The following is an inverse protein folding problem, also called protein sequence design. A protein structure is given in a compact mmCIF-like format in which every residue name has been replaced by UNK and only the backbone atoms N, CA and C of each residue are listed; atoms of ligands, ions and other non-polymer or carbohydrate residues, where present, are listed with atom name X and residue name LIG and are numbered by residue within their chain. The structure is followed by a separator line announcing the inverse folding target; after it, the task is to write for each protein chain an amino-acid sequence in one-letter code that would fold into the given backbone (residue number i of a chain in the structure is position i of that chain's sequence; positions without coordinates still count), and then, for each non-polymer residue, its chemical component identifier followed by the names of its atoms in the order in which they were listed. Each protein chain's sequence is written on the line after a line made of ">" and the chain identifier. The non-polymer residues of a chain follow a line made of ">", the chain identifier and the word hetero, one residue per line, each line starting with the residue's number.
data_IF_490938768930
#
_entry.id   IF_490938768930
#
_cell.length_a   1.000
_cell.length_b   1.000
_cell.length_c   1.000
_cell.angle_alpha   90.00
_cell.angle_beta   90.00
_cell.angle_gamma   90.00
#
_symmetry.space_group_name_H-M   'P 1'
#
loop_
_entity.id
_entity.type
_entity.pdbx_description
1 polymer ?
#
# COMPACT_ATOMS: atom_id res chain seq x y z
N UNK A 1 -15.56 -18.54 1.29
CA UNK A 1 -15.86 -17.49 0.33
C UNK A 1 -14.69 -17.41 -0.11
N UNK A 2 -14.38 -16.96 -1.34
CA UNK A 2 -13.19 -16.19 -1.66
C UNK A 2 -13.59 -14.78 -2.10
N UNK A 3 -12.75 -13.90 -2.46
CA UNK A 3 -12.81 -12.28 -2.71
C UNK A 3 -13.66 -12.17 -3.48
N UNK A 4 -12.91 -13.17 -4.72
CA UNK A 4 -13.76 -13.35 -6.39
C UNK A 4 -15.01 -13.98 -6.00
N UNK A 5 -15.37 -14.38 -5.16
CA UNK A 5 -16.88 -14.82 -5.34
C UNK A 5 -17.41 -13.57 -4.41
N UNK A 6 -17.12 -13.02 -3.69
CA UNK A 6 -17.94 -11.47 -3.09
C UNK A 6 -18.20 -10.59 -3.92
N UNK A 7 -17.30 -10.44 -4.99
CA UNK A 7 -17.19 -9.31 -5.92
C UNK A 7 -18.19 -9.44 -6.91
N UNK A 8 -18.29 -11.01 -7.47
CA UNK A 8 -19.36 -11.37 -8.49
C UNK A 8 -20.67 -10.94 -7.87
N UNK A 9 -20.69 -11.03 -6.24
CA UNK A 9 -22.03 -11.02 -5.48
C UNK A 9 -22.33 -9.62 -5.38
N UNK A 10 -21.29 -8.82 -5.10
CA UNK A 10 -21.33 -7.26 -5.25
C UNK A 10 -21.74 -6.82 -6.45
N UNK A 11 -21.26 -7.20 -7.31
CA UNK A 11 -21.34 -6.68 -9.30
C UNK A 11 -23.23 -7.41 -9.59
N UNK A 12 -23.80 -8.43 -8.70
CA UNK A 12 -25.44 -8.38 -8.90
C UNK A 12 -26.31 -7.66 -8.30
N UNK A 13 -25.29 -7.17 -6.49
CA UNK A 13 -26.03 -6.46 -6.27
C UNK A 13 -26.04 -5.20 -6.27
N UNK A 14 -25.65 -4.23 -7.58
CA UNK A 14 -25.07 -3.34 -8.25
C UNK A 14 -26.21 -3.07 -9.07
N UNK A 15 -26.64 -3.91 -9.39
CA UNK A 15 -27.37 -4.17 -10.74
C UNK A 15 -26.45 -4.87 -12.18
N UNK A 16 -25.47 -5.16 -11.98
CA UNK A 16 -24.49 -5.52 -13.42
C UNK A 16 -24.68 -6.96 -13.60
N UNK A 17 -24.20 -7.22 -14.71
CA UNK A 17 -24.75 -8.40 -15.23
C UNK A 17 -22.87 -8.97 -15.45
N UNK A 18 -22.52 -9.85 -14.38
CA UNK A 18 -21.17 -10.21 -14.45
C UNK A 18 -20.49 -11.39 -15.32
N UNK A 19 -21.60 -11.83 -16.33
CA UNK A 19 -21.27 -12.61 -17.30
C UNK A 19 -21.19 -11.73 -18.49
N UNK A 20 -21.10 -10.04 -18.71
CA UNK A 20 -20.66 -9.91 -19.95
C UNK A 20 -19.31 -9.35 -19.77
N UNK A 21 -19.09 -9.22 -21.39
CA UNK A 21 -17.57 -9.75 -21.90
C UNK A 21 -16.36 -9.05 -20.77
N UNK A 22 -16.44 -7.53 -20.46
CA UNK A 22 -15.96 -6.63 -19.98
C UNK A 22 -15.86 -7.14 -18.25
N UNK A 23 -16.81 -7.51 -18.00
CA UNK A 23 -16.93 -7.77 -16.38
C UNK A 23 -16.77 -9.84 -15.74
N UNK A 24 -16.21 -10.32 -17.17
CA UNK A 24 -15.87 -11.84 -16.33
C UNK A 24 -14.70 -12.14 -15.77
N UNK A 25 -14.34 -10.92 -15.78
CA UNK A 25 -12.49 -11.63 -15.58
C UNK A 25 -12.37 -10.31 -13.96
N UNK A 26 -13.57 -9.27 -13.99
CA UNK A 26 -13.41 -8.55 -12.92
C UNK A 26 -13.51 -8.87 -11.51
N UNK A 27 -13.58 -9.74 -10.82
CA UNK A 27 -13.72 -10.42 -9.63
C UNK A 27 -12.29 -10.77 -9.20
N UNK A 28 -11.53 -11.72 -10.42
CA UNK A 28 -10.14 -12.35 -10.68
C UNK A 28 -9.55 -10.22 -9.88
N UNK A 29 -9.28 -9.88 -11.06
CA UNK A 29 -8.84 -8.83 -11.17
C UNK A 29 -9.09 -7.70 -9.37
N UNK A 30 -10.19 -7.58 -9.38
CA UNK A 30 -10.41 -7.07 -7.95
C UNK A 30 -9.84 -8.00 -6.70
N UNK A 31 -9.44 -9.26 -7.21
CA UNK A 31 -9.05 -9.97 -5.79
C UNK A 31 -7.35 -9.57 -5.88
N UNK A 32 -6.83 -9.68 -7.12
CA UNK A 32 -5.41 -9.43 -6.94
C UNK A 32 -5.34 -7.71 -6.46
N UNK A 33 -6.38 -6.89 -6.99
CA UNK A 33 -6.02 -5.71 -6.69
C UNK A 33 -5.93 -5.55 -5.00
N UNK A 34 -6.57 -6.22 -4.15
CA UNK A 34 -7.03 -6.22 -2.88
C UNK A 34 -5.50 -6.67 -2.39
N UNK A 35 -4.94 -7.87 -2.75
CA UNK A 35 -3.58 -8.18 -2.40
C UNK A 35 -2.67 -7.52 -2.32
N UNK A 36 -2.59 -6.42 -3.52
CA UNK A 36 -1.31 -5.59 -3.75
C UNK A 36 -1.99 -4.58 -2.59
N UNK A 37 -3.18 -3.18 -2.85
CA UNK A 37 -3.34 -3.03 -1.89
C UNK A 37 -3.46 -3.04 -0.12
N UNK A 38 -3.02 -4.18 -0.15
CA UNK A 38 -3.25 -4.76 1.74
C UNK A 38 -2.22 -5.17 1.61
N UNK A 39 -0.85 -5.36 0.69
CA UNK A 39 0.17 -6.23 0.78
C UNK A 39 0.69 -5.75 2.04
N UNK A 40 0.94 -4.89 2.31
CA UNK A 40 1.45 -3.90 3.94
C UNK A 40 1.18 -4.45 5.15
N UNK A 41 -0.02 -5.40 5.29
CA UNK A 41 -0.33 -6.09 6.58
C UNK A 41 1.02 -7.28 6.60
N UNK A 42 1.07 -8.13 5.22
CA UNK A 42 1.83 -8.83 5.47
C UNK A 42 3.84 -8.29 5.33
N UNK A 43 4.10 -7.44 5.25
CA UNK A 43 5.26 -6.27 5.28
C UNK A 43 6.10 -6.32 6.68
N UNK A 44 7.04 -6.72 6.98
CA UNK A 44 8.01 -6.47 8.14
C UNK A 44 8.60 -5.50 8.07
N UNK A 45 8.60 -4.21 8.91
CA UNK A 45 8.81 -2.83 8.67
C UNK A 45 10.34 -3.42 9.15
N UNK A 46 10.78 -3.95 9.81
CA UNK A 46 12.58 -4.60 10.87
C UNK A 46 12.95 -4.99 9.58
N UNK A 47 12.47 -5.76 8.58
CA UNK A 47 13.02 -6.14 7.86
C UNK A 47 13.58 -5.15 6.70
N UNK A 48 12.13 -4.37 6.10
CA UNK A 48 12.94 -3.30 5.14
C UNK A 48 13.96 -2.14 5.63
N UNK A 49 13.76 -1.98 6.82
CA UNK A 49 14.10 -1.01 7.61
C UNK A 49 15.97 -1.12 7.55
N UNK A 50 16.21 -3.07 8.25
CA UNK A 50 17.23 -3.58 8.28
C UNK A 50 18.56 -3.74 7.11
N UNK A 51 17.73 -3.73 5.79
CA UNK A 51 19.13 -3.36 4.49
C UNK A 51 19.21 -2.23 4.04
N UNK A 52 18.72 -1.34 4.98
CA UNK A 52 19.08 0.22 4.08
C UNK A 52 19.60 1.12 6.00
N UNK A 53 20.02 0.74 6.65
CA UNK A 53 20.82 0.72 8.01
C UNK A 53 22.13 1.31 7.94
N UNK A 54 22.72 2.22 7.81
CA UNK A 54 23.65 2.71 7.51
C UNK A 54 24.55 3.20 9.10
N UNK A 55 26.00 2.93 9.62
CA UNK A 55 26.80 3.54 10.94
C UNK A 55 27.15 4.17 10.19
N UNK A 56 26.54 5.96 10.31
CA UNK A 56 27.63 6.87 10.03
C UNK A 56 26.92 8.56 11.17
N UNK A 57 28.46 8.57 11.51
CA UNK A 57 28.21 10.29 13.04
C UNK A 57 27.49 11.29 12.21
N UNK A 58 26.04 11.54 12.41
CA UNK A 58 26.09 12.41 12.01
C UNK A 58 25.11 12.75 13.26
N UNK A 59 24.80 14.09 13.36
CA UNK A 59 23.83 14.74 14.45
C UNK A 59 22.77 15.61 13.88
N UNK A 60 22.66 15.75 12.85
CA UNK A 60 22.17 16.96 11.97
C UNK A 60 20.42 15.86 11.80
N UNK A 61 19.72 17.35 11.53
CA UNK A 61 18.38 16.18 11.38
C UNK A 61 18.26 16.00 9.34
N UNK A 62 17.46 14.42 9.44
CA UNK A 62 17.67 14.71 7.94
C UNK A 62 15.90 14.45 7.69
N UNK A 63 15.90 14.84 6.74
CA UNK A 63 14.55 15.25 6.07
C UNK A 63 14.17 14.54 4.50
N UNK A 64 13.68 13.88 4.35
CA UNK A 64 12.99 13.42 3.02
C UNK A 64 11.35 14.42 3.16
N UNK A 65 11.28 14.77 1.87
CA UNK A 65 10.15 15.41 1.73
C UNK A 65 9.29 14.36 0.47
N UNK A 66 7.91 14.78 0.25
CA UNK A 66 7.39 14.67 -0.82
C UNK A 66 7.48 13.52 -1.66
N UNK A 67 7.14 12.45 -0.64
CA UNK A 67 7.13 11.21 -0.30
C UNK A 67 5.82 10.95 -1.05
N UNK A 68 5.63 10.44 -2.41
CA UNK A 68 3.68 9.96 -2.91
C UNK A 68 3.45 9.07 -2.38
N UNK A 69 2.72 8.57 -1.50
CA UNK A 69 1.49 7.57 -1.08
C UNK A 69 0.32 7.73 -1.93
N UNK A 70 -0.06 6.48 -1.65
CA UNK A 70 -1.48 6.09 -2.01
C UNK A 70 -1.53 5.16 -0.66
N UNK A 71 -3.00 4.88 -0.65
CA UNK A 71 -3.72 4.03 0.67
C UNK A 71 -4.91 4.03 0.56
N UNK A 72 -5.95 3.24 1.62
CA UNK A 72 -7.34 2.64 1.40
C UNK A 72 -7.91 3.16 2.28
N UNK A 73 -9.13 4.39 2.70
CA UNK A 73 -9.82 4.63 3.37
C UNK A 73 -10.90 3.62 3.91
N UNK A 74 -10.53 2.75 5.27
CA UNK A 74 -10.95 2.08 5.82
C UNK A 74 -12.64 1.86 5.82
N UNK A 75 -13.18 2.89 6.06
CA UNK A 75 -14.62 3.58 6.52
C UNK A 75 -15.41 3.47 4.72
N UNK A 76 -14.71 3.39 3.64
CA UNK A 76 -15.44 3.34 2.59
C UNK A 76 -14.59 2.41 1.43
N UNK A 77 -13.29 1.84 2.11
CA UNK A 77 -12.59 1.37 0.78
C UNK A 77 -12.20 2.51 -0.61
N UNK A 78 -12.24 3.27 -0.01
CA UNK A 78 -11.76 4.30 -1.50
C UNK A 78 -10.20 4.34 -1.38
N UNK A 79 -9.61 4.59 -2.43
CA UNK A 79 -8.65 5.61 -2.37
C UNK A 79 -8.38 6.78 -1.82
N UNK A 80 -7.41 7.45 -1.07
CA UNK A 80 -6.48 8.49 -0.58
C UNK A 80 -5.25 8.22 -0.97
N UNK A 81 -4.79 9.61 -1.14
CA UNK A 81 -3.39 9.80 -2.03
C UNK A 81 -2.72 10.92 -1.49
N UNK A 82 -1.61 11.41 -1.42
CA UNK A 82 -1.09 12.17 -1.22
C UNK A 82 0.15 12.31 -1.25
N UNK A 83 1.25 13.51 -0.43
CA UNK A 83 2.81 13.43 -0.16
C UNK A 83 2.92 12.94 1.57
N UNK A 84 4.17 12.56 1.74
CA UNK A 84 4.27 12.43 3.13
C UNK A 84 5.70 13.29 3.49
N UNK A 85 5.93 13.72 4.47
CA UNK A 85 7.48 14.36 4.74
C UNK A 85 8.00 13.35 5.95
N UNK A 86 9.26 12.97 5.94
CA UNK A 86 9.84 12.54 7.20
C UNK A 86 10.97 13.26 7.65
N UNK A 87 10.81 13.21 9.08
CA UNK A 87 12.35 14.22 9.58
C UNK A 87 12.56 13.62 10.85
N UNK A 88 13.56 12.88 11.13
CA UNK A 88 14.43 12.74 11.75
C UNK A 88 15.67 12.95 12.53
N UNK A 89 16.21 12.93 13.80
CA UNK A 89 17.70 13.69 14.33
C UNK A 89 18.60 11.79 14.52
N UNK A 90 19.45 11.60 13.67
CA UNK A 90 19.93 9.85 13.78
C UNK A 90 20.82 10.19 14.90
N UNK A 91 20.99 9.16 15.42
CA UNK A 91 21.84 8.47 16.56
C UNK A 91 22.79 7.24 16.53
N UNK A 92 23.80 7.79 15.31
CA UNK A 92 24.89 6.34 14.82
C UNK A 92 24.32 5.61 14.04
N UNK A 93 23.04 6.00 13.99
CA UNK A 93 22.29 5.51 12.77
C UNK A 93 21.75 6.09 11.66
N UNK A 94 21.74 5.81 10.50
CA UNK A 94 21.30 6.69 9.45
C UNK A 94 20.57 6.00 8.54
N UNK A 95 19.06 5.74 8.39
CA UNK A 95 18.67 4.89 7.42
C UNK A 95 18.41 5.69 5.63
N UNK A 96 18.89 4.40 4.62
CA UNK A 96 19.18 5.00 3.81
C UNK A 96 17.96 5.19 2.74
N UNK A 97 17.81 6.02 2.39
CA UNK A 97 16.37 6.34 1.33
C UNK A 97 16.26 6.24 -0.39
N UNK A 98 17.26 5.47 -0.54
CA UNK A 98 17.35 4.91 -2.39
C UNK A 98 16.66 3.84 -2.52
N UNK A 99 15.73 3.59 -1.53
CA UNK A 99 14.74 2.43 -2.20
C UNK A 99 13.18 3.15 -2.41
#
# INVERSE_FOLDING_TARGET
>A
MSVETAIREILVKIGEDPNREGLKDTPDRMARMFEELTAGYAASPQEIIREALFHIKYDEMVVVKDIEFYSLCEHHMLPFFGNCSVGYIPNGKIVGLSK
#
